data_IF_990138674266
#
_entry.id   IF_990138674266
#
_cell.length_a   1.000
_cell.length_b   1.000
_cell.length_c   1.000
_cell.angle_alpha   90.00
_cell.angle_beta   90.00
_cell.angle_gamma   90.00
#
_symmetry.space_group_name_H-M   'P 1'
#
loop_
_entity.id
_entity.type
_entity.pdbx_description
1 polymer ?
#
# COMPACT_ATOMS: atom_id res chain seq x y z
N UNK A 1 17.62 45.15 -1.36
CA UNK A 1 16.87 43.83 -0.34
C UNK A 1 15.80 44.01 -0.67
N UNK A 2 15.52 43.17 -2.26
CA UNK A 2 14.46 42.59 -3.33
C UNK A 2 13.71 41.86 -2.59
N UNK A 3 12.22 41.79 -2.54
CA UNK A 3 10.84 41.72 -1.86
C UNK A 3 10.57 41.01 -3.02
N UNK A 4 10.29 39.84 -2.94
CA UNK A 4 9.30 38.60 -4.10
C UNK A 4 8.41 38.64 -3.76
N UNK A 5 6.81 38.83 -4.15
CA UNK A 5 5.76 39.04 -4.60
C UNK A 5 5.57 37.61 -4.89
N UNK A 6 5.42 36.49 -4.42
CA UNK A 6 4.73 35.11 -5.12
C UNK A 6 3.15 35.26 -5.22
N UNK A 7 2.68 36.12 -6.61
CA UNK A 7 1.26 35.41 -6.61
C UNK A 7 1.14 34.62 -7.03
N UNK A 8 0.42 33.77 -6.02
CA UNK A 8 -0.27 32.03 -6.07
C UNK A 8 -1.16 32.16 -6.78
N UNK A 9 -1.49 31.97 -8.24
CA UNK A 9 -2.37 31.53 -9.19
C UNK A 9 -3.24 30.56 -8.78
N UNK A 10 -4.15 30.05 -8.06
CA UNK A 10 -5.31 29.34 -8.58
C UNK A 10 -5.49 28.66 -9.56
N UNK A 11 -5.19 27.69 -10.45
CA UNK A 11 -5.76 27.16 -11.51
C UNK A 11 -7.01 26.31 -11.29
N UNK A 12 -8.11 26.22 -11.38
CA UNK A 12 -9.10 25.44 -11.57
C UNK A 12 -9.08 24.60 -12.31
N UNK A 13 -8.88 23.07 -13.03
CA UNK A 13 -7.90 22.92 -13.94
C UNK A 13 -9.19 21.36 -13.88
N UNK A 14 -9.70 21.07 -13.15
CA UNK A 14 -10.97 20.21 -13.17
C UNK A 14 -12.43 20.06 -13.25
N UNK A 15 -12.47 21.26 -14.76
CA UNK A 15 -14.14 21.06 -14.83
C UNK A 15 -14.26 20.58 -16.47
N UNK A 16 -14.30 19.34 -16.14
CA UNK A 16 -13.91 17.96 -16.68
C UNK A 16 -15.76 18.36 -17.54
N UNK A 17 -15.92 19.69 -18.05
CA UNK A 17 -17.83 19.61 -18.61
C UNK A 17 -17.79 18.58 -20.15
N UNK A 18 -18.48 17.66 -19.70
CA UNK A 18 -18.90 16.16 -20.34
C UNK A 18 -20.27 17.25 -21.56
N UNK A 19 -19.95 17.87 -22.22
CA UNK A 19 -20.80 18.47 -22.85
C UNK A 19 -21.90 17.78 -24.19
N UNK A 20 -22.81 17.34 -23.35
CA UNK A 20 -23.97 16.06 -24.09
C UNK A 20 -24.22 16.90 -25.41
N UNK A 21 -24.08 16.71 -26.50
CA UNK A 21 -24.51 17.18 -27.74
C UNK A 21 -25.87 16.76 -27.96
N UNK A 22 -26.62 17.56 -28.20
CA UNK A 22 -28.16 17.50 -27.81
C UNK A 22 -28.75 16.98 -29.41
N UNK A 23 -27.98 16.74 -30.60
CA UNK A 23 -28.43 15.76 -31.53
C UNK A 23 -28.65 14.49 -31.64
N UNK A 24 -28.39 14.01 -30.88
CA UNK A 24 -27.92 12.52 -30.83
C UNK A 24 -29.74 12.24 -30.07
N UNK A 25 -30.24 12.97 -29.51
CA UNK A 25 -30.96 12.64 -29.08
C UNK A 25 -32.77 12.44 -30.06
N UNK A 26 -32.35 13.79 -31.35
CA UNK A 26 -33.36 14.10 -31.94
C UNK A 26 -34.01 12.35 -32.88
N UNK A 27 -32.77 12.41 -33.33
CA UNK A 27 -33.33 10.75 -34.07
C UNK A 27 -33.93 9.74 -33.58
N UNK A 28 -34.26 9.76 -32.12
CA UNK A 28 -34.86 8.09 -31.04
C UNK A 28 -36.53 8.74 -31.57
N UNK A 29 -36.57 10.01 -31.48
CA UNK A 29 -38.27 10.66 -30.98
C UNK A 29 -39.08 10.31 -32.83
N UNK A 30 -38.24 9.56 -33.53
CA UNK A 30 -38.87 10.08 -34.88
C UNK A 30 -39.69 8.46 -35.21
N UNK A 31 -39.63 7.33 -33.87
CA UNK A 31 -40.23 6.42 -34.49
C UNK A 31 -41.23 5.87 -33.33
N UNK A 32 -42.46 6.08 -33.40
CA UNK A 32 -43.81 5.27 -32.59
C UNK A 32 -43.80 4.29 -32.77
N UNK A 33 -43.89 3.45 -32.12
CA UNK A 33 -44.87 2.39 -31.89
C UNK A 33 -45.95 2.25 -30.77
N UNK A 34 -47.54 2.09 -30.99
CA UNK A 34 -48.15 1.83 -30.57
C UNK A 34 -48.62 1.20 -29.76
N UNK A 35 -49.62 1.75 -28.45
CA UNK A 35 -49.76 0.87 -27.15
C UNK A 35 -49.31 -0.93 -27.21
N UNK A 36 -49.16 -1.66 -25.95
CA UNK A 36 -49.49 -2.18 -25.41
C UNK A 36 -48.98 -2.49 -24.10
N UNK A 37 -49.35 -2.97 -22.73
CA UNK A 37 -49.89 -2.85 -21.31
C UNK A 37 -49.08 -4.33 -21.16
N UNK A 38 -48.62 -4.76 -20.10
CA UNK A 38 -48.72 -5.65 -19.81
C UNK A 38 -46.99 -6.11 -19.17
N UNK A 39 -46.55 -5.98 -17.48
CA UNK A 39 -46.30 -6.72 -16.59
C UNK A 39 -44.63 -7.20 -16.54
N UNK A 40 -43.73 -6.98 -15.71
CA UNK A 40 -42.79 -7.70 -15.22
C UNK A 40 -41.44 -8.60 -15.93
N UNK A 41 -40.43 -7.57 -15.78
CA UNK A 41 -39.44 -8.33 -16.36
C UNK A 41 -38.09 -7.71 -15.45
N UNK A 42 -37.42 -8.26 -14.64
CA UNK A 42 -35.81 -8.29 -14.35
C UNK A 42 -35.02 -6.91 -14.94
N UNK A 43 -34.56 -6.13 -13.88
CA UNK A 43 -33.98 -4.68 -13.50
C UNK A 43 -32.25 -5.47 -14.01
N UNK A 44 -32.15 -5.52 -15.27
CA UNK A 44 -30.52 -6.09 -15.08
C UNK A 44 -30.23 -5.11 -16.71
N UNK A 45 -31.00 -4.20 -16.16
CA UNK A 45 -30.73 -2.64 -17.47
C UNK A 45 -28.63 -2.36 -17.61
N UNK A 46 -28.52 -2.95 -18.57
CA UNK A 46 -26.83 -2.20 -19.15
C UNK A 46 -26.85 -0.81 -18.49
N UNK A 47 -25.44 -0.72 -18.04
CA UNK A 47 -25.35 0.45 -17.26
C UNK A 47 -25.37 1.47 -18.01
N UNK A 48 -24.54 1.46 -19.32
CA UNK A 48 -24.78 2.36 -20.64
C UNK A 48 -26.34 2.95 -20.83
N UNK A 49 -27.34 2.63 -20.37
CA UNK A 49 -28.91 3.08 -20.93
C UNK A 49 -29.31 3.90 -20.12
N UNK A 50 -29.40 5.10 -20.37
CA UNK A 50 -30.03 5.75 -19.44
C UNK A 50 -31.98 5.60 -19.17
N UNK A 51 -31.74 5.48 -17.70
CA UNK A 51 -33.06 5.24 -17.05
C UNK A 51 -34.02 6.46 -17.41
N UNK A 52 -34.59 7.03 -18.07
CA UNK A 52 -35.78 8.17 -17.99
C UNK A 52 -37.22 7.47 -17.33
N UNK A 53 -37.13 8.06 -16.16
CA UNK A 53 -38.17 7.25 -14.76
C UNK A 53 -39.47 8.67 -15.76
N UNK A 54 -40.65 8.56 -16.33
CA UNK A 54 -41.33 9.33 -16.02
C UNK A 54 -42.08 9.76 -14.78
N UNK A 55 -42.31 10.81 -14.22
CA UNK A 55 -42.97 10.93 -13.33
C UNK A 55 -44.50 11.45 -13.69
N UNK A 56 -44.91 10.64 -12.87
CA UNK A 56 -46.64 10.82 -12.95
C UNK A 56 -47.08 12.19 -12.54
N UNK A 57 -46.40 12.24 -11.17
CA UNK A 57 -46.84 13.29 -10.30
C UNK A 57 -46.01 14.58 -9.77
N UNK A 58 -46.06 15.37 -11.56
CA UNK A 58 -45.15 16.28 -11.46
C UNK A 58 -45.95 17.78 -10.91
N UNK A 59 -45.99 17.97 -9.30
CA UNK A 59 -46.36 19.29 -8.91
C UNK A 59 -46.28 20.41 -10.22
N UNK A 60 -46.96 21.05 -10.54
CA UNK A 60 -46.61 22.38 -11.19
C UNK A 60 -45.78 23.70 -10.64
N UNK A 61 -45.04 24.16 -11.77
CA UNK A 61 -44.14 25.10 -11.48
C UNK A 61 -44.10 25.92 -10.33
N UNK A 62 -45.46 26.14 -10.74
CA UNK A 62 -45.73 27.74 -9.46
C UNK A 62 -46.24 27.13 -7.99
N UNK A 63 -46.35 25.66 -7.94
CA UNK A 63 -46.71 25.41 -6.59
C UNK A 63 -45.50 25.09 -6.10
N UNK A 64 -45.17 25.76 -4.34
CA UNK A 64 -44.54 25.89 -3.67
C UNK A 64 -43.73 24.96 -3.19
N UNK A 65 -42.53 24.68 -2.50
CA UNK A 65 -42.06 23.50 -1.87
C UNK A 65 -42.84 23.31 -0.99
N UNK A 66 -42.86 21.68 -0.99
CA UNK A 66 -43.96 20.84 -0.05
C UNK A 66 -43.27 20.74 1.25
N UNK A 67 -43.88 20.96 2.53
CA UNK A 67 -43.16 20.47 3.83
C UNK A 67 -42.67 19.12 3.51
N UNK A 68 -42.87 18.16 2.85
CA UNK A 68 -42.22 17.07 2.45
C UNK A 68 -40.83 17.06 1.79
N UNK A 69 -40.72 18.00 1.02
CA UNK A 69 -39.50 18.44 0.02
C UNK A 69 -38.55 18.14 0.77
N UNK A 70 -38.59 19.48 2.02
CA UNK A 70 -37.78 19.31 3.33
C UNK A 70 -36.99 18.30 3.82
N UNK A 71 -37.98 17.51 3.90
CA UNK A 71 -37.65 16.13 5.05
C UNK A 71 -36.41 15.12 3.89
N UNK A 72 -37.06 15.09 2.75
CA UNK A 72 -36.07 14.12 1.63
C UNK A 72 -35.02 15.09 1.45
N UNK A 73 -34.98 16.37 1.42
CA UNK A 73 -33.62 16.93 1.31
C UNK A 73 -32.53 17.24 2.33
N UNK A 74 -33.45 17.22 3.23
CA UNK A 74 -32.15 16.77 4.71
C UNK A 74 -31.87 15.48 4.76
N UNK A 75 -32.70 14.39 4.75
CA UNK A 75 -31.98 12.71 4.37
C UNK A 75 -30.73 12.71 3.07
N UNK A 76 -31.20 13.90 2.18
CA UNK A 76 -30.14 13.15 0.98
C UNK A 76 -29.05 14.32 1.58
N UNK A 77 -28.87 15.18 1.65
CA UNK A 77 -27.72 16.27 2.29
C UNK A 77 -26.93 15.46 3.03
N UNK A 78 -27.75 14.60 4.27
CA UNK A 78 -27.11 13.70 5.43
C UNK A 78 -26.44 12.25 4.70
N UNK A 79 -27.24 11.81 3.82
CA UNK A 79 -26.69 10.47 2.84
C UNK A 79 -25.16 11.21 2.43
N UNK A 80 -25.00 12.62 1.63
CA UNK A 80 -24.16 12.90 1.12
C UNK A 80 -22.81 13.11 1.81
N UNK A 81 -23.05 14.13 3.16
CA UNK A 81 -22.02 14.11 4.23
C UNK A 81 -21.36 13.01 4.85
N UNK A 82 -22.50 12.26 5.35
CA UNK A 82 -22.10 10.46 5.37
C UNK A 82 -20.88 10.02 4.61
N UNK A 83 -21.12 9.78 3.22
CA UNK A 83 -20.31 9.35 2.27
C UNK A 83 -18.73 9.88 2.08
N UNK A 84 -19.24 11.57 2.06
CA UNK A 84 -18.04 12.24 1.88
C UNK A 84 -16.87 11.72 3.40
N UNK A 85 -17.98 11.96 4.67
CA UNK A 85 -16.65 11.54 5.99
C UNK A 85 -16.03 10.27 5.84
N UNK A 86 -17.32 9.17 5.35
CA UNK A 86 -16.01 8.28 4.93
C UNK A 86 -14.82 7.98 3.72
N UNK A 87 -15.55 8.26 2.57
CA UNK A 87 -14.41 8.59 1.55
C UNK A 87 -13.31 9.21 2.28
N UNK A 88 -13.35 10.58 3.31
CA UNK A 88 -12.37 11.03 3.51
C UNK A 88 -11.34 10.53 4.60
N UNK A 89 -11.96 9.90 5.54
CA UNK A 89 -11.66 8.71 6.57
C UNK A 89 -10.65 7.95 5.63
N UNK A 90 -10.92 7.01 4.75
CA UNK A 90 -10.48 5.97 3.69
C UNK A 90 -9.32 6.85 3.32
N UNK A 91 -9.37 7.93 2.37
CA UNK A 91 -8.38 8.69 1.89
C UNK A 91 -6.66 8.60 3.15
N UNK A 92 -7.59 9.65 3.93
CA UNK A 92 -6.20 9.73 5.07
C UNK A 92 -5.75 8.28 5.76
N UNK A 93 -6.24 7.42 5.78
CA UNK A 93 -5.92 5.98 6.12
C UNK A 93 -5.13 5.55 5.15
N UNK A 94 -5.15 5.12 4.08
CA UNK A 94 -4.68 4.92 3.14
C UNK A 94 -2.99 5.89 3.24
N UNK A 95 -2.91 7.14 3.19
CA UNK A 95 -2.26 7.88 2.93
C UNK A 95 -1.18 7.66 3.90
N UNK A 96 -1.55 7.51 5.12
CA UNK A 96 -1.27 7.36 5.95
C UNK A 96 -0.09 6.02 6.26
N UNK A 97 -0.75 4.91 5.50
CA UNK A 97 -0.50 3.34 5.02
C UNK A 97 0.64 3.48 4.36
N UNK A 98 0.38 4.54 3.11
CA UNK A 98 1.31 4.49 2.16
C UNK A 98 2.65 5.22 2.73
N UNK A 99 2.37 6.39 3.46
CA UNK A 99 3.52 7.04 4.19
C UNK A 99 4.49 5.69 5.22
N UNK A 100 3.75 4.98 6.21
CA UNK A 100 4.56 4.36 6.57
C UNK A 100 5.21 3.05 6.01
N UNK A 101 4.77 2.59 5.05
CA UNK A 101 4.86 1.63 4.18
C UNK A 101 7.02 2.31 3.17
N UNK A 102 6.49 3.82 2.85
CA UNK A 102 8.04 4.28 2.03
C UNK A 102 8.83 4.75 3.06
N UNK A 103 8.47 4.85 4.44
CA UNK A 103 9.40 5.09 5.62
C UNK A 103 10.18 4.17 5.32
N UNK A 104 9.74 2.29 5.68
CA UNK A 104 9.98 1.69 6.35
C UNK A 104 10.64 0.99 4.92
N UNK A 105 10.62 1.00 3.86
CA UNK A 105 11.00 0.78 2.42
C UNK A 105 12.50 1.70 2.53
N UNK A 106 12.22 2.68 2.75
CA UNK A 106 13.65 4.10 2.32
C UNK A 106 14.42 3.65 3.78
N UNK A 107 14.41 3.05 5.00
CA UNK A 107 15.17 2.04 5.98
C UNK A 107 15.50 1.22 5.28
N UNK A 108 14.90 0.26 4.87
CA UNK A 108 15.36 -1.18 4.51
C UNK A 108 16.21 -0.52 3.09
N UNK A 109 16.11 -0.04 2.63
CA UNK A 109 17.04 0.33 1.17
C UNK A 109 18.32 1.27 1.77
N UNK A 110 18.12 1.98 2.65
CA UNK A 110 19.35 2.38 3.13
C UNK A 110 20.38 1.28 3.86
N UNK A 111 19.60 0.80 4.96
CA UNK A 111 20.09 -0.55 5.00
C UNK A 111 20.79 -1.74 3.95
N UNK A 112 20.27 -1.72 3.03
CA UNK A 112 20.84 -3.32 1.89
C UNK A 112 22.02 -2.33 1.31
N UNK A 113 21.52 -1.13 1.05
CA UNK A 113 22.83 0.20 0.48
C UNK A 113 24.08 -0.29 1.79
N UNK A 114 23.78 0.15 2.65
CA UNK A 114 24.95 0.09 3.11
C UNK A 114 25.76 -1.72 3.59
N UNK A 115 24.95 -2.08 3.67
CA UNK A 115 25.87 -3.39 3.37
C UNK A 115 26.29 -4.28 1.94
N UNK A 116 25.64 -3.11 1.23
CA UNK A 116 26.40 -3.75 -0.33
C UNK A 116 27.51 -2.85 -0.03
N UNK A 117 27.73 -1.31 0.04
CA UNK A 117 28.97 -0.69 0.36
C UNK A 117 29.81 -1.25 1.10
N UNK A 118 29.62 -2.53 1.86
CA UNK A 118 30.61 -3.22 3.11
C UNK A 118 31.26 -3.95 2.40
N UNK A 119 30.29 -4.90 1.70
CA UNK A 119 30.45 -6.04 0.70
C UNK A 119 31.76 -5.54 -0.39
N UNK A 120 31.24 -4.61 -1.17
CA UNK A 120 31.89 -3.84 -2.22
C UNK A 120 33.46 -3.42 -1.40
N UNK A 121 33.57 -2.87 -0.15
CA UNK A 121 34.77 -2.47 0.25
C UNK A 121 35.97 -3.58 0.83
N UNK A 122 34.79 -4.71 1.26
CA UNK A 122 35.63 -6.13 1.87
C UNK A 122 36.41 -6.71 0.72
N UNK A 123 35.54 -6.88 -0.69
CA UNK A 123 36.14 -7.29 -1.91
C UNK A 123 37.20 -6.49 -2.08
N UNK A 124 36.97 -5.23 -2.67
CA UNK A 124 38.08 -4.63 -2.77
C UNK A 124 39.22 -4.64 -2.22
N UNK A 125 39.43 -4.90 -0.81
CA UNK A 125 40.39 -4.89 0.27
C UNK A 125 41.01 -6.63 0.01
N UNK A 126 40.22 -7.00 -0.05
CA UNK A 126 40.67 -8.67 -0.47
C UNK A 126 41.02 -8.85 -1.46
N UNK A 127 41.48 -8.38 -2.73
CA UNK A 127 42.05 -8.05 -3.85
C UNK A 127 43.08 -7.44 -4.01
N UNK A 128 42.84 -6.21 -2.92
CA UNK A 128 44.85 -5.52 -2.61
C UNK A 128 45.46 -6.43 -1.51
N UNK A 129 44.84 -7.56 -0.94
CA UNK A 129 45.71 -8.42 -0.05
C UNK A 129 46.17 -9.60 -0.60
N UNK A 130 45.32 -9.72 -1.48
CA UNK A 130 45.58 -10.59 -2.65
C UNK A 130 46.89 -10.32 -3.14
N UNK A 131 47.08 -9.12 -4.11
CA UNK A 131 48.14 -8.62 -4.51
C UNK A 131 49.04 -8.24 -3.86
N UNK A 132 49.07 -7.86 -3.19
CA UNK A 132 50.45 -7.52 -2.01
C UNK A 132 50.83 -8.84 -1.23
N UNK A 133 50.14 -9.97 -0.61
CA UNK A 133 50.24 -11.25 -0.74
C UNK A 133 51.23 -12.23 -1.79
N UNK A 134 50.55 -11.86 -3.28
CA UNK A 134 51.51 -11.80 -4.51
C UNK A 134 52.89 -11.36 -4.45
N UNK A 135 53.12 -10.32 -4.10
CA UNK A 135 54.40 -9.45 -4.24
C UNK A 135 55.40 -9.95 -2.74
N UNK A 136 54.68 -10.19 -1.46
CA UNK A 136 55.73 -10.78 -0.87
C UNK A 136 55.59 -11.86 -0.90
N UNK A 137 55.07 -13.42 -1.40
CA UNK A 137 55.59 -14.49 -2.11
C UNK A 137 56.35 -14.41 -2.81
N UNK A 138 56.81 -13.34 -3.90
CA UNK A 138 57.49 -13.34 -4.57
C UNK A 138 58.82 -13.09 -3.18
N UNK A 139 58.73 -12.20 -2.42
CA UNK A 139 60.18 -12.13 -1.93
C UNK A 139 60.66 -13.18 -1.14
N UNK A 140 59.26 -13.95 -0.24
CA UNK A 140 59.20 -15.29 0.96
C UNK A 140 59.30 -16.75 0.07
N UNK A 141 59.75 -16.99 -1.00
CA UNK A 141 60.45 -17.95 -1.40
C UNK A 141 61.76 -18.49 -1.33
N UNK A 142 62.21 -17.69 -0.48
CA UNK A 142 63.52 -17.99 0.28
C UNK A 142 63.59 -18.66 1.78
N UNK A 143 62.68 -18.35 2.54
CA UNK A 143 62.38 -18.90 3.69
C UNK A 143 61.64 -19.53 4.18
N UNK A 144 61.21 -21.03 4.53
CA UNK A 144 61.16 -21.99 5.13
C UNK A 144 59.38 -22.43 5.53
N UNK A 145 58.90 -23.04 5.15
CA UNK A 145 58.46 -24.53 5.49
C UNK A 145 58.87 -24.62 7.36
N UNK A 146 57.50 -24.73 7.89
CA UNK A 146 57.01 -25.68 9.12
C UNK A 146 55.58 -25.24 10.00
N UNK A 147 54.87 -26.36 10.14
CA UNK A 147 53.90 -26.40 11.30
C UNK A 147 52.50 -26.25 11.03
N UNK A 148 51.80 -26.32 10.86
CA UNK A 148 50.42 -27.37 11.66
C UNK A 148 49.63 -26.65 12.61
N UNK A 149 48.68 -27.53 12.22
CA UNK A 149 47.29 -27.52 13.34
C UNK A 149 46.17 -26.04 13.75
N UNK A 150 45.22 -26.14 13.42
CA UNK A 150 44.23 -25.29 14.75
C UNK A 150 43.17 -25.93 14.46
N UNK A 151 42.92 -26.02 15.63
CA UNK A 151 41.49 -26.61 16.13
C UNK A 151 40.40 -25.18 15.68
N UNK A 152 38.72 -26.23 15.87
CA UNK A 152 38.01 -25.34 15.58
C UNK A 152 37.26 -24.47 16.59
N UNK A 153 37.67 -23.01 16.76
CA UNK A 153 37.30 -22.39 17.54
C UNK A 153 36.05 -21.65 16.87
N UNK A 154 34.98 -21.92 17.25
CA UNK A 154 33.68 -21.89 17.00
C UNK A 154 33.85 -20.20 17.27
N UNK A 155 33.32 -19.19 16.41
CA UNK A 155 33.91 -17.68 16.65
C UNK A 155 32.41 -16.99 17.16
N UNK A 156 32.89 -16.72 18.49
CA UNK A 156 32.19 -16.31 19.62
C UNK A 156 31.56 -14.75 19.19
N UNK A 157 30.16 -14.82 18.11
CA UNK A 157 29.63 -13.23 17.95
C UNK A 157 30.05 -12.26 19.39
N UNK A 158 30.11 -11.27 19.12
CA UNK A 158 30.48 -9.86 19.98
C UNK A 158 29.01 -9.69 21.11
N UNK A 159 28.87 -10.36 21.08
CA UNK A 159 27.53 -10.12 22.86
C UNK A 159 27.29 -11.43 23.56
N UNK A 160 28.15 -12.73 23.45
CA UNK A 160 28.47 -14.13 24.39
C UNK A 160 27.45 -14.79 24.78
N UNK A 161 26.20 -14.12 23.48
CA UNK A 161 25.26 -15.45 23.59
C UNK A 161 25.49 -16.30 22.67
N UNK A 162 25.77 -18.03 22.72
CA UNK A 162 26.07 -18.80 22.12
C UNK A 162 25.26 -18.98 21.22
N UNK A 163 25.46 -19.01 19.64
CA UNK A 163 24.74 -19.43 18.75
C UNK A 163 23.54 -20.21 18.78
N UNK A 164 22.23 -20.12 18.94
CA UNK A 164 21.75 -20.85 18.56
C UNK A 164 21.63 -21.23 17.23
N UNK A 165 21.44 -23.02 17.01
CA UNK A 165 21.36 -23.23 15.88
C UNK A 165 19.92 -23.17 15.02
N UNK A 166 20.13 -22.53 13.91
CA UNK A 166 18.82 -22.49 13.93
C UNK A 166 18.22 -24.07 12.87
N UNK A 167 18.35 -24.58 13.34
CA UNK A 167 18.10 -25.98 13.55
C UNK A 167 16.49 -26.35 14.53
N UNK A 168 15.75 -25.45 14.88
CA UNK A 168 14.51 -26.35 15.11
C UNK A 168 14.18 -26.49 16.75
N UNK A 169 15.79 -26.88 17.05
CA UNK A 169 15.92 -27.41 18.22
C UNK A 169 15.58 -26.74 19.65
N UNK A 170 15.71 -25.24 19.90
CA UNK A 170 15.07 -24.40 20.40
C UNK A 170 13.35 -24.31 20.81
N UNK A 171 12.90 -24.59 19.19
CA UNK A 171 11.56 -24.22 19.49
C UNK A 171 10.62 -26.14 20.07
N UNK A 172 11.75 -27.12 20.11
CA UNK A 172 11.56 -28.28 20.98
C UNK A 172 11.66 -28.18 22.48
N UNK A 173 12.58 -27.64 22.61
CA UNK A 173 13.34 -27.34 24.02
C UNK A 173 12.20 -26.44 25.08
N UNK A 174 11.26 -25.65 24.00
CA UNK A 174 10.60 -24.50 24.50
C UNK A 174 9.07 -24.99 24.30
N UNK A 175 8.52 -26.18 23.65
CA UNK A 175 7.53 -27.13 23.48
C UNK A 175 7.38 -27.83 24.72
N UNK A 176 8.94 -28.53 24.92
CA UNK A 176 9.21 -29.27 25.84
C UNK A 176 8.70 -29.05 27.34
N UNK A 177 9.45 -27.75 27.75
CA UNK A 177 9.04 -26.97 29.04
C UNK A 177 7.57 -26.58 29.39
N UNK A 178 6.83 -26.29 27.76
CA UNK A 178 5.46 -25.75 28.47
C UNK A 178 4.97 -27.16 28.91
N UNK A 179 5.25 -28.42 27.89
CA UNK A 179 4.08 -29.88 28.35
C UNK A 179 4.96 -29.99 29.79
N UNK A 180 6.24 -30.21 30.26
CA UNK A 180 6.25 -30.03 31.45
C UNK A 180 5.56 -29.04 32.61
N UNK A 181 5.75 -28.06 32.41
CA UNK A 181 4.70 -26.89 33.19
C UNK A 181 3.62 -27.43 33.13
N UNK A 182 2.36 -27.82 32.38
CA UNK A 182 1.32 -28.00 32.00
C UNK A 182 0.91 -29.63 32.63
N UNK A 183 1.91 -30.75 32.58
CA UNK A 183 1.92 -31.36 33.36
C UNK A 183 1.75 -31.35 34.79
N UNK A 184 2.71 -30.67 35.48
CA UNK A 184 3.19 -30.16 37.02
C UNK A 184 1.89 -29.59 37.20
N UNK A 185 1.07 -28.66 36.24
CA UNK A 185 0.07 -27.81 36.97
C UNK A 185 -1.24 -28.75 36.79
N UNK A 186 -1.42 -29.94 36.59
CA UNK A 186 -2.18 -30.92 36.58
C UNK A 186 -2.32 -32.24 37.40
N UNK A 187 -1.52 -32.13 38.05
CA UNK A 187 -1.10 -33.08 39.31
C UNK A 187 -0.98 -32.65 40.42
N UNK A 188 -1.58 -30.86 40.51
CA UNK A 188 -1.66 -30.30 41.94
C UNK A 188 -3.15 -30.21 41.91
#
# INVERSE_FOLDING_TARGET
>A
MARYTSVQTFSDRDASGAAVAYSAAADISAAAPAAAAADGAKDGGDPSKFHVNRVDNVSGSSAGAGSGDFHTEMERVAAMEQRYKENKAQQEFEATRKRKAEEFEAKMQKRADKRRRRKERAKAKALDDVQDEQQEQQEQQESKQTSTDKEEQVPETPGGVPEIPNDGSFLEKMLALQKQKDSAEKEI
#
